data_IF_458369191404
#
_entry.id   IF_458369191404
#
_cell.length_a   1.000
_cell.length_b   1.000
_cell.length_c   1.000
_cell.angle_alpha   90.00
_cell.angle_beta   90.00
_cell.angle_gamma   90.00
#
_symmetry.space_group_name_H-M   'P 1'
#
loop_
_entity.id
_entity.type
_entity.pdbx_description
1 polymer ?
#
# COMPACT_ATOMS: atom_id res chain seq x y z
N UNK A 1 -28.48 73.68 -8.37
CA UNK A 1 -28.44 72.61 -9.49
C UNK A 1 -27.45 71.87 -10.32
N UNK A 2 -26.54 71.73 -9.33
CA UNK A 2 -25.43 70.60 -9.46
C UNK A 2 -25.14 69.44 -8.16
N UNK A 3 -25.63 68.23 -7.97
CA UNK A 3 -24.61 67.07 -7.20
C UNK A 3 -25.81 65.57 -7.85
N UNK A 4 -25.21 65.38 -8.60
CA UNK A 4 -25.75 64.56 -9.45
C UNK A 4 -24.78 63.71 -10.30
N UNK A 5 -23.10 63.68 -10.03
CA UNK A 5 -22.58 62.79 -10.89
C UNK A 5 -21.63 62.20 -10.07
N UNK A 6 -21.62 61.47 -9.05
CA UNK A 6 -20.60 60.63 -8.59
C UNK A 6 -20.80 59.04 -8.66
N UNK A 7 -22.29 58.68 -8.56
CA UNK A 7 -22.45 57.26 -8.47
C UNK A 7 -21.82 56.15 -9.49
N UNK A 8 -21.93 56.98 -10.62
CA UNK A 8 -21.99 55.80 -11.83
C UNK A 8 -20.02 55.24 -12.14
N UNK A 9 -19.15 56.59 -11.42
CA UNK A 9 -17.70 55.93 -11.57
C UNK A 9 -17.58 54.62 -10.55
N UNK A 10 -17.99 54.87 -9.46
CA UNK A 10 -18.04 53.50 -8.67
C UNK A 10 -18.01 52.45 -8.73
N UNK A 11 -19.55 52.21 -9.89
CA UNK A 11 -20.05 51.48 -10.23
C UNK A 11 -19.13 50.25 -11.36
N UNK A 12 -18.53 51.56 -11.68
CA UNK A 12 -17.37 51.23 -13.21
C UNK A 12 -16.14 50.41 -12.89
N UNK A 13 -15.77 50.42 -11.61
CA UNK A 13 -14.61 50.21 -10.96
C UNK A 13 -14.49 48.78 -10.25
N UNK A 14 -15.67 48.81 -9.87
CA UNK A 14 -15.94 47.55 -9.20
C UNK A 14 -16.39 46.01 -10.43
N UNK A 15 -16.69 47.02 -11.34
CA UNK A 15 -17.00 46.07 -12.46
C UNK A 15 -15.51 45.20 -13.14
N UNK A 16 -14.32 46.31 -13.08
CA UNK A 16 -12.78 45.77 -14.00
C UNK A 16 -12.43 45.18 -12.63
N UNK A 17 -12.22 45.34 -11.27
CA UNK A 17 -12.09 44.57 -10.55
C UNK A 17 -12.01 42.90 -10.71
N UNK A 18 -13.68 42.46 -11.12
CA UNK A 18 -14.11 42.06 -11.04
C UNK A 18 -13.98 41.05 -12.60
N UNK A 19 -13.07 41.81 -13.46
CA UNK A 19 -12.72 41.09 -15.01
C UNK A 19 -11.68 41.43 -15.17
N UNK A 20 -10.71 41.49 -14.35
CA UNK A 20 -8.81 41.58 -14.48
C UNK A 20 -8.66 40.06 -13.78
N UNK A 21 -9.73 39.37 -12.82
CA UNK A 21 -9.95 38.08 -12.28
C UNK A 21 -9.45 37.08 -13.16
N UNK A 22 -9.75 37.33 -14.66
CA UNK A 22 -10.16 36.67 -15.89
C UNK A 22 -8.85 36.59 -17.08
N UNK A 23 -8.09 37.51 -16.40
CA UNK A 23 -7.06 38.14 -17.51
C UNK A 23 -5.90 37.52 -16.97
N UNK A 24 -5.38 36.49 -17.69
CA UNK A 24 -3.76 35.78 -17.97
C UNK A 24 -3.78 34.97 -16.18
N UNK A 25 -4.21 34.21 -16.14
CA UNK A 25 -3.73 32.96 -15.32
C UNK A 25 -3.02 32.04 -15.85
N UNK A 26 -1.08 32.88 -16.34
CA UNK A 26 -0.22 32.41 -16.69
C UNK A 26 0.25 31.77 -15.51
N UNK A 27 0.75 30.29 -16.01
CA UNK A 27 1.57 29.37 -15.69
C UNK A 27 2.60 29.90 -14.16
N UNK A 28 1.80 30.06 -13.17
CA UNK A 28 2.83 30.39 -12.12
C UNK A 28 2.30 29.55 -10.52
N UNK A 29 3.71 28.05 -10.58
CA UNK A 29 2.85 27.15 -9.49
C UNK A 29 3.26 28.45 -8.28
N UNK A 30 2.28 29.05 -8.25
CA UNK A 30 2.39 29.46 -6.39
C UNK A 30 1.68 28.85 -5.65
N UNK A 31 2.22 28.86 -4.10
CA UNK A 31 1.46 28.08 -3.26
C UNK A 31 0.26 29.08 -2.74
N UNK A 32 -0.84 28.71 -2.75
CA UNK A 32 -2.18 29.35 -2.69
C UNK A 32 -2.66 28.01 -1.20
N UNK A 33 -3.76 29.16 -0.76
CA UNK A 33 -4.19 29.11 0.58
C UNK A 33 -5.55 28.89 0.72
N UNK A 34 -6.20 27.67 1.14
CA UNK A 34 -7.36 28.13 1.30
C UNK A 34 -8.46 27.31 2.73
N UNK A 35 -8.97 27.90 3.47
CA UNK A 35 -9.16 27.84 5.01
C UNK A 35 -7.21 26.57 5.38
N UNK A 36 -7.59 25.83 5.90
CA UNK A 36 -6.46 24.78 6.43
C UNK A 36 -5.50 24.11 5.83
N UNK A 37 -5.74 24.18 4.33
CA UNK A 37 -5.26 23.72 3.12
C UNK A 37 -4.13 24.82 2.86
N UNK A 38 -2.76 24.30 2.50
CA UNK A 38 -1.96 24.60 1.32
C UNK A 38 -1.97 24.14 0.36
N UNK A 39 -2.04 24.46 -1.07
CA UNK A 39 -1.82 23.85 -1.93
C UNK A 39 -1.20 24.72 -3.65
N UNK A 40 -0.73 23.97 -4.27
CA UNK A 40 -0.56 24.41 -6.13
C UNK A 40 -1.26 23.91 -6.82
N UNK A 41 -1.75 25.12 -8.12
CA UNK A 41 -2.14 24.85 -9.14
C UNK A 41 -1.29 24.63 -10.28
N UNK A 42 -1.20 23.33 -10.70
CA UNK A 42 -0.31 22.99 -12.18
C UNK A 42 -1.59 22.79 -13.32
N UNK A 43 -1.90 23.03 -13.92
CA UNK A 43 -2.41 22.75 -15.82
C UNK A 43 -4.06 22.96 -14.89
N UNK A 44 -4.48 23.86 -14.56
CA UNK A 44 -6.16 23.72 -14.09
C UNK A 44 -5.95 22.97 -13.24
N UNK A 45 -5.40 22.10 -12.30
CA UNK A 45 -5.20 20.74 -11.32
C UNK A 45 -4.29 21.43 -9.71
N UNK A 46 -5.47 21.08 -8.74
CA UNK A 46 -4.90 21.47 -7.57
C UNK A 46 -4.21 20.21 -6.52
N UNK A 47 -3.13 20.62 -6.27
CA UNK A 47 -2.39 20.00 -5.68
C UNK A 47 -2.26 20.00 -3.93
N UNK A 48 -3.07 19.34 -2.85
CA UNK A 48 -2.48 19.68 -1.56
C UNK A 48 -1.52 19.43 -1.39
N UNK A 49 -0.64 20.40 -0.51
CA UNK A 49 0.70 21.07 -0.32
C UNK A 49 1.06 20.59 1.29
N UNK A 50 0.07 21.15 2.11
CA UNK A 50 0.29 20.87 3.41
C UNK A 50 -1.68 21.24 4.18
N UNK A 51 -1.78 20.65 5.30
CA UNK A 51 -2.68 20.77 6.37
C UNK A 51 -2.23 21.21 7.17
N UNK A 52 -3.22 22.40 7.94
CA UNK A 52 -2.56 22.86 9.37
C UNK A 52 -3.85 22.98 10.28
N UNK A 53 -4.75 22.09 9.73
CA UNK A 53 -6.30 22.39 10.53
C UNK A 53 -5.83 21.48 11.82
N UNK A 54 -6.71 21.35 12.83
CA UNK A 54 -6.75 21.22 14.49
C UNK A 54 -6.90 19.60 14.17
N UNK A 55 -7.08 18.96 13.24
CA UNK A 55 -7.05 17.21 12.56
C UNK A 55 -8.26 16.45 13.10
N UNK A 56 -8.52 15.60 14.18
CA UNK A 56 -10.24 14.62 14.27
C UNK A 56 -10.32 14.13 12.91
N UNK A 57 -11.58 14.20 12.17
CA UNK A 57 -12.28 13.09 11.48
C UNK A 57 -12.13 14.60 10.24
N UNK A 58 -11.18 14.37 9.17
CA UNK A 58 -11.23 15.77 8.54
C UNK A 58 -11.89 14.96 7.12
N UNK A 59 -12.59 15.86 6.29
CA UNK A 59 -13.41 16.03 5.00
C UNK A 59 -12.32 16.76 4.38
N UNK A 60 -11.52 15.80 3.05
CA UNK A 60 -10.60 16.67 2.06
C UNK A 60 -11.69 17.49 1.04
N UNK A 61 -11.13 18.96 0.98
CA UNK A 61 -12.41 19.46 -0.07
C UNK A 61 -11.75 18.47 -1.52
N UNK A 62 -13.10 18.72 -2.53
CA UNK A 62 -12.77 17.95 -3.96
C UNK A 62 -12.24 19.36 -4.89
N UNK A 63 -12.09 20.56 -4.60
CA UNK A 63 -11.55 21.70 -4.75
C UNK A 63 -11.22 22.49 -4.00
N UNK A 64 -10.39 23.44 -4.70
CA UNK A 64 -9.51 24.58 -4.14
C UNK A 64 -9.84 25.78 -4.90
N UNK A 65 -9.72 26.61 -4.49
CA UNK A 65 -10.13 27.94 -5.64
C UNK A 65 -11.02 27.29 -6.48
N UNK A 66 -12.12 26.90 -7.27
CA UNK A 66 -13.09 26.15 -8.17
C UNK A 66 -11.88 25.12 -8.72
N UNK A 67 -10.54 25.18 -8.36
CA UNK A 67 -9.73 23.86 -9.52
C UNK A 67 -9.65 22.55 -8.61
N UNK A 68 -9.76 21.49 -9.55
CA UNK A 68 -10.21 20.14 -9.02
C UNK A 68 -9.13 19.32 -7.95
N UNK A 69 -9.23 18.95 -7.36
CA UNK A 69 -8.05 18.71 -6.07
C UNK A 69 -7.93 17.18 -6.79
N UNK A 70 -6.78 16.97 -7.11
CA UNK A 70 -6.54 15.88 -8.07
C UNK A 70 -5.41 14.95 -7.15
N UNK A 71 -4.37 15.62 -6.21
CA UNK A 71 -3.36 15.07 -5.43
C UNK A 71 -3.28 15.49 -4.39
N UNK A 72 -2.49 14.65 -3.44
CA UNK A 72 -1.90 14.68 -2.17
C UNK A 72 -0.37 14.90 -2.28
N UNK A 73 -0.25 15.94 -2.21
CA UNK A 73 1.48 16.27 -2.41
C UNK A 73 2.34 15.60 -1.22
N UNK A 74 3.99 15.79 -1.58
CA UNK A 74 4.36 14.90 -0.55
C UNK A 74 4.37 15.46 0.92
N UNK A 75 4.40 14.93 1.91
CA UNK A 75 4.36 15.59 3.58
C UNK A 75 2.96 16.08 3.80
N UNK A 76 2.28 16.25 2.58
CA UNK A 76 0.71 17.05 3.23
C UNK A 76 0.45 16.65 4.58
N UNK A 77 0.15 16.58 4.90
CA UNK A 77 -0.32 15.69 6.29
C UNK A 77 0.54 15.46 7.05
N UNK A 78 1.90 15.28 7.10
CA UNK A 78 3.53 15.28 8.06
C UNK A 78 3.24 15.61 9.17
N UNK A 79 3.69 14.30 9.91
CA UNK A 79 2.88 14.65 11.28
C UNK A 79 1.29 15.21 12.20
N UNK A 80 0.81 15.30 11.45
CA UNK A 80 -0.99 15.15 11.69
C UNK A 80 -1.43 14.65 12.89
N UNK A 81 -0.72 14.75 14.29
CA UNK A 81 -1.01 13.54 15.33
C UNK A 81 -2.18 13.93 15.42
N UNK A 82 -3.30 15.21 15.59
CA UNK A 82 -4.54 14.99 16.16
C UNK A 82 -5.45 14.46 14.59
N UNK A 83 -5.22 14.15 13.66
CA UNK A 83 -5.69 13.64 12.83
C UNK A 83 -6.23 11.53 12.68
N UNK A 84 -7.65 11.53 13.02
CA UNK A 84 -8.56 10.13 13.62
C UNK A 84 -8.48 10.15 12.32
N UNK A 85 -9.23 10.30 11.63
CA UNK A 85 -9.73 9.55 10.34
C UNK A 85 -9.72 10.85 9.10
N UNK A 86 -9.54 10.23 7.91
CA UNK A 86 -9.79 11.58 6.96
C UNK A 86 -10.27 10.72 5.31
N UNK A 87 -11.24 11.83 4.85
CA UNK A 87 -12.42 11.30 3.80
C UNK A 87 -11.58 11.91 2.54
N UNK A 88 -10.88 11.48 1.56
CA UNK A 88 -10.56 11.97 0.24
C UNK A 88 -11.01 11.92 -0.79
N UNK A 89 -11.40 12.84 -1.78
CA UNK A 89 -12.28 12.82 -2.55
C UNK A 89 -12.14 12.24 -3.95
N UNK A 90 -13.03 11.59 -4.78
CA UNK A 90 -12.91 10.68 -5.81
C UNK A 90 -11.88 11.38 -6.88
N UNK A 91 -11.72 12.19 -7.28
CA UNK A 91 -10.53 13.25 -8.05
C UNK A 91 -9.31 12.99 -7.68
N UNK A 92 -9.06 13.10 -6.50
CA UNK A 92 -7.26 12.16 -6.05
C UNK A 92 -6.78 11.21 -7.28
N UNK A 93 -5.89 11.19 -7.69
CA UNK A 93 -5.19 10.00 -8.57
C UNK A 93 -4.07 9.86 -7.99
N UNK A 94 -3.24 10.63 -7.05
CA UNK A 94 -1.96 10.13 -6.55
C UNK A 94 -1.74 10.58 -4.89
N UNK A 95 -0.84 10.00 -4.47
CA UNK A 95 -0.74 10.43 -2.80
C UNK A 95 0.74 10.03 -2.78
N UNK A 96 1.30 11.62 -2.33
CA UNK A 96 3.05 11.87 -2.41
C UNK A 96 3.75 11.02 -1.30
N UNK A 97 5.27 11.44 -1.46
CA UNK A 97 5.57 10.93 -0.43
C UNK A 97 5.59 11.56 0.88
N UNK A 98 5.94 10.61 2.23
CA UNK A 98 5.49 11.10 3.12
C UNK A 98 4.38 11.54 3.65
N UNK A 99 3.10 11.32 2.42
CA UNK A 99 2.32 12.43 2.73
C UNK A 99 1.01 12.40 3.95
N UNK A 100 1.36 11.40 4.55
CA UNK A 100 0.53 10.46 6.46
C UNK A 100 1.41 10.30 6.98
N UNK A 101 2.76 10.62 6.73
CA UNK A 101 4.05 10.09 7.65
C UNK A 101 3.58 10.79 9.18
N UNK A 102 3.67 9.74 9.83
CA UNK A 102 3.86 10.48 11.55
C UNK A 102 2.07 10.95 11.73
N UNK A 103 1.25 10.71 10.99
CA UNK A 103 0.00 10.53 11.62
C UNK A 103 -0.41 9.50 12.52
N UNK A 104 0.04 9.63 13.86
CA UNK A 104 0.01 8.24 14.64
C UNK A 104 -1.30 8.39 15.39
N UNK A 105 -2.13 8.92 15.02
CA UNK A 105 -3.82 9.15 15.70
C UNK A 105 -4.84 8.51 14.61
N UNK A 106 -4.30 8.46 13.18
CA UNK A 106 -4.97 7.68 12.22
C UNK A 106 -5.40 6.65 12.59
N UNK A 107 -6.87 6.20 12.78
CA UNK A 107 -6.98 4.96 12.98
C UNK A 107 -7.59 3.86 11.81
N UNK A 108 -8.15 4.51 10.39
CA UNK A 108 -8.56 4.08 8.69
C UNK A 108 -8.66 4.85 8.26
N UNK A 109 -8.22 4.22 7.02
CA UNK A 109 -8.22 5.45 5.78
C UNK A 109 -8.66 4.45 4.60
N UNK A 110 -9.68 5.00 3.86
CA UNK A 110 -9.88 4.41 2.40
C UNK A 110 -9.41 5.26 1.06
N UNK A 111 -8.52 4.25 0.34
CA UNK A 111 -7.82 5.36 -0.60
C UNK A 111 -9.53 5.25 -1.95
N UNK A 112 -9.37 6.62 -2.69
CA UNK A 112 -10.45 6.36 -3.63
C UNK A 112 -10.08 5.58 -4.87
N UNK A 113 -11.21 5.10 -5.37
CA UNK A 113 -10.41 4.33 -6.67
C UNK A 113 -10.22 4.82 -7.94
N UNK A 114 -9.79 6.28 -7.88
CA UNK A 114 -9.25 6.88 -8.86
C UNK A 114 -7.75 6.94 -8.94
N UNK A 115 -7.03 6.48 -6.96
CA UNK A 115 -5.73 6.42 -6.83
C UNK A 115 -4.98 5.08 -7.80
N UNK A 116 -3.75 5.95 -8.18
CA UNK A 116 -2.98 4.54 -9.02
C UNK A 116 -1.84 4.37 -8.46
N UNK A 117 -1.15 5.15 -7.45
CA UNK A 117 0.20 5.14 -6.57
C UNK A 117 0.36 5.80 -4.97
N UNK A 118 0.96 4.76 -4.47
CA UNK A 118 1.31 5.20 -3.02
C UNK A 118 2.76 5.88 -3.11
N UNK A 119 2.92 6.89 -2.51
CA UNK A 119 4.70 7.00 -2.21
C UNK A 119 4.95 7.01 -1.21
N UNK A 120 6.61 6.53 -1.34
CA UNK A 120 7.43 6.37 -0.37
C UNK A 120 7.23 6.47 1.15
N UNK A 121 7.42 6.02 2.05
CA UNK A 121 6.52 6.57 3.24
C UNK A 121 5.50 7.24 3.69
N UNK A 122 4.46 6.83 2.65
CA UNK A 122 3.19 7.47 2.60
C UNK A 122 2.62 7.66 4.16
N UNK A 123 2.49 6.38 4.74
CA UNK A 123 1.88 5.76 5.76
C UNK A 123 2.87 5.48 7.02
N UNK A 124 4.05 5.66 6.88
CA UNK A 124 5.26 5.28 7.80
C UNK A 124 4.88 6.42 9.25
N UNK A 125 4.99 5.26 10.39
CA UNK A 125 4.62 5.48 11.99
C UNK A 125 2.87 6.01 12.08
N UNK A 126 2.24 5.53 11.49
CA UNK A 126 0.76 5.67 11.01
C UNK A 126 0.16 4.26 12.34
N UNK A 127 1.13 4.68 13.75
CA UNK A 127 0.82 3.81 14.84
C UNK A 127 -0.08 3.42 15.03
N UNK A 128 -1.49 4.13 15.26
CA UNK A 128 -3.02 3.98 15.14
C UNK A 128 -3.55 3.31 14.43
N UNK A 129 -3.33 3.49 13.16
CA UNK A 129 -3.67 2.66 11.97
C UNK A 129 -4.04 1.00 11.84
N UNK A 130 -5.42 0.64 11.79
CA UNK A 130 -5.74 -0.38 12.23
C UNK A 130 -6.36 -1.44 10.88
N UNK A 131 -6.75 -0.53 9.99
CA UNK A 131 -7.11 -1.01 8.80
C UNK A 131 -6.63 0.10 7.64
N UNK A 132 -6.22 -0.26 6.49
CA UNK A 132 -6.71 0.81 5.09
C UNK A 132 -6.93 -0.18 4.02
N UNK A 133 -8.04 0.23 3.34
CA UNK A 133 -8.59 -0.07 1.90
C UNK A 133 -7.49 0.47 0.96
N UNK A 134 -7.36 -0.26 0.26
CA UNK A 134 -6.65 -0.22 -1.09
C UNK A 134 -7.19 -0.77 -2.41
N UNK A 135 -8.00 -0.19 -3.56
CA UNK A 135 -8.84 0.00 -4.65
C UNK A 135 -7.46 -0.73 -5.41
N UNK A 136 -8.48 -1.67 -6.08
CA UNK A 136 -7.53 -2.71 -7.09
C UNK A 136 -7.20 -1.79 -8.58
N UNK A 137 -7.34 -0.38 -8.19
CA UNK A 137 -6.74 0.09 -9.66
C UNK A 137 -4.93 0.63 -9.18
N UNK A 138 -4.66 0.84 -7.70
CA UNK A 138 -3.11 0.92 -7.42
C UNK A 138 -1.98 0.17 -8.25
N UNK A 139 -0.98 0.49 -8.95
CA UNK A 139 -0.17 -0.28 -9.51
C UNK A 139 1.00 -0.27 -8.93
N UNK A 140 1.35 0.67 -8.22
CA UNK A 140 2.16 0.98 -7.23
C UNK A 140 2.30 1.62 -5.90
N UNK A 141 3.02 0.75 -5.09
CA UNK A 141 3.20 0.90 -3.41
C UNK A 141 4.64 1.15 -3.39
N UNK A 142 5.10 2.17 -2.91
CA UNK A 142 6.30 2.76 -2.64
C UNK A 142 7.11 2.29 -1.62
N UNK A 143 8.43 2.01 -1.54
CA UNK A 143 9.09 1.55 -0.40
C UNK A 143 8.89 2.28 0.97
N UNK A 144 8.97 0.87 1.99
CA UNK A 144 8.77 1.89 3.11
C UNK A 144 7.14 2.38 3.91
N UNK A 145 6.25 1.82 2.46
CA UNK A 145 4.93 2.74 2.83
C UNK A 145 4.52 2.88 3.88
N UNK A 146 3.99 1.58 4.75
CA UNK A 146 3.30 1.34 6.34
C UNK A 146 4.42 1.05 7.11
N UNK A 147 5.62 1.48 7.51
CA UNK A 147 6.79 1.10 8.37
C UNK A 147 6.08 2.09 9.27
N UNK A 148 6.45 0.93 10.50
CA UNK A 148 6.01 1.25 11.96
C UNK A 148 4.39 1.53 11.92
N UNK A 149 3.38 0.85 11.39
CA UNK A 149 2.16 1.17 10.96
C UNK A 149 1.88 -0.15 11.89
N UNK A 150 2.44 -0.15 13.44
CA UNK A 150 2.10 -0.78 14.60
C UNK A 150 0.44 -1.31 14.59
N UNK A 151 -0.27 -0.69 14.69
CA UNK A 151 -1.80 -1.11 15.03
C UNK A 151 -2.94 -1.58 13.51
N UNK A 152 -1.67 -1.66 12.59
CA UNK A 152 -1.81 -2.50 11.38
C UNK A 152 -2.21 -3.97 11.56
N UNK A 153 -3.56 -4.73 11.32
CA UNK A 153 -3.99 -5.77 11.95
C UNK A 153 -3.83 -7.18 10.74
N UNK A 154 -4.27 -6.64 9.26
CA UNK A 154 -4.75 -6.63 8.34
C UNK A 154 -4.58 -5.89 7.15
N UNK A 155 -4.03 -6.51 5.99
CA UNK A 155 -3.71 -5.72 4.27
C UNK A 155 -4.50 -6.45 3.59
N UNK A 156 -5.32 -6.38 2.58
CA UNK A 156 -5.34 -6.84 1.42
C UNK A 156 -4.58 -5.94 0.15
N UNK A 157 -3.36 -6.69 -0.25
CA UNK A 157 -2.63 -6.21 -1.46
C UNK A 157 -3.28 -6.53 -2.46
N UNK A 158 -3.56 -5.61 -3.35
CA UNK A 158 -4.39 -5.33 -4.50
C UNK A 158 -3.59 -6.32 -5.94
N UNK A 159 -4.56 -6.68 -6.95
CA UNK A 159 -4.11 -7.81 -7.84
C UNK A 159 -3.29 -7.06 -8.76
N UNK A 160 -3.10 -5.16 -8.84
CA UNK A 160 -2.51 -4.96 -10.23
C UNK A 160 -0.99 -4.72 -9.77
N UNK A 161 -0.81 -4.74 -7.58
CA UNK A 161 0.58 -4.95 -7.80
C UNK A 161 1.15 -5.94 -7.85
N UNK A 162 2.74 -5.94 -8.50
CA UNK A 162 3.19 -6.62 -9.09
C UNK A 162 5.01 -7.28 -8.01
N UNK A 163 5.07 -6.40 -7.11
CA UNK A 163 5.80 -6.11 -6.31
C UNK A 163 5.71 -5.77 -5.01
N UNK A 164 6.32 -6.17 -3.70
CA UNK A 164 6.28 -6.15 -2.69
C UNK A 164 7.27 -4.93 -1.93
N UNK A 165 7.53 -3.87 -1.82
CA UNK A 165 8.52 -3.31 -1.76
C UNK A 165 9.39 -3.60 -0.31
N UNK A 166 10.69 -2.63 -0.58
CA UNK A 166 11.57 -2.79 0.36
C UNK A 166 11.19 -2.32 1.96
N UNK A 167 11.07 -3.08 3.05
CA UNK A 167 10.78 -2.45 4.39
C UNK A 167 9.34 -1.74 4.25
N UNK A 168 8.71 -2.50 3.36
CA UNK A 168 7.10 -1.57 3.32
C UNK A 168 6.29 -1.79 4.75
N UNK A 169 6.26 -2.95 5.04
CA UNK A 169 5.30 -3.20 6.24
C UNK A 169 6.55 -3.19 7.99
N UNK A 170 8.06 -3.14 7.65
CA UNK A 170 9.20 -3.08 8.39
C UNK A 170 8.26 -2.53 9.85
N UNK A 171 8.22 -3.03 11.07
CA UNK A 171 7.59 -3.14 12.13
C UNK A 171 6.46 -3.26 12.42
N UNK A 172 5.66 -3.38 11.60
CA UNK A 172 4.55 -3.73 11.35
C UNK A 172 3.84 -4.65 12.78
N UNK A 173 3.69 -4.56 13.87
CA UNK A 173 3.86 -5.69 15.03
C UNK A 173 2.64 -6.24 15.02
N UNK A 174 1.61 -5.22 15.00
CA UNK A 174 0.32 -5.59 14.77
C UNK A 174 -0.26 -6.09 13.73
N UNK A 175 0.40 -7.06 12.60
CA UNK A 175 0.01 -7.61 11.30
C UNK A 175 -0.22 -8.97 11.73
N UNK A 176 -1.20 -9.74 11.61
CA UNK A 176 -1.24 -10.85 12.15
C UNK A 176 -1.79 -11.54 10.86
N UNK A 177 -2.29 -10.71 9.81
CA UNK A 177 -2.76 -11.69 8.50
C UNK A 177 -2.24 -10.90 7.41
N UNK A 178 -2.06 -11.21 6.08
CA UNK A 178 -1.67 -10.43 4.94
C UNK A 178 -1.84 -11.53 3.78
N UNK A 179 -2.84 -11.12 2.92
CA UNK A 179 -2.81 -11.62 1.48
C UNK A 179 -1.77 -11.22 0.02
N UNK A 180 -0.86 -12.16 0.07
CA UNK A 180 -0.26 -11.77 -1.26
C UNK A 180 -0.90 -12.30 -2.56
N UNK A 181 -1.13 -11.68 -3.38
CA UNK A 181 -1.99 -11.70 -4.60
C UNK A 181 -0.56 -12.49 -5.59
N UNK A 182 -1.19 -13.29 -6.62
CA UNK A 182 -0.78 -14.46 -7.42
C UNK A 182 0.00 -13.06 -8.70
N UNK A 183 -0.41 -11.93 -8.75
CA UNK A 183 0.50 -11.21 -9.71
C UNK A 183 1.83 -10.64 -9.15
N UNK A 184 1.78 -10.86 -7.78
CA UNK A 184 3.57 -10.05 -7.14
C UNK A 184 4.75 -11.57 -7.80
N UNK A 185 5.83 -10.74 -7.71
CA UNK A 185 6.39 -11.51 -8.58
C UNK A 185 7.93 -11.50 -7.74
N UNK A 186 7.96 -10.20 -6.60
CA UNK A 186 9.34 -10.22 -5.91
C UNK A 186 8.48 -9.58 -4.70
N UNK A 187 9.68 -9.86 -3.19
CA UNK A 187 8.88 -9.52 -2.15
C UNK A 187 10.73 -8.83 -1.69
N UNK A 188 10.33 -7.51 -1.62
CA UNK A 188 12.20 -6.81 -0.89
C UNK A 188 12.75 -7.05 0.15
N UNK A 189 13.37 -6.44 0.49
CA UNK A 189 14.58 -6.63 1.54
C UNK A 189 13.91 -5.99 3.04
N UNK A 190 14.22 -6.68 4.16
CA UNK A 190 13.59 -6.53 5.23
C UNK A 190 11.29 -6.15 5.04
N UNK A 191 10.76 -6.70 4.08
CA UNK A 191 9.63 -5.94 3.90
C UNK A 191 8.72 -6.61 4.76
N UNK A 192 8.44 -7.47 5.95
CA UNK A 192 7.96 -7.74 6.91
C UNK A 192 8.91 -7.80 8.12
N UNK A 193 9.64 -7.10 8.09
CA UNK A 193 10.75 -7.31 8.83
C UNK A 193 10.30 -7.09 10.76
N UNK A 194 10.43 -7.49 11.35
CA UNK A 194 9.94 -7.32 13.33
C UNK A 194 7.99 -7.44 12.69
N UNK A 195 7.67 -7.70 12.16
CA UNK A 195 5.90 -8.09 11.99
C UNK A 195 5.57 -9.36 13.03
N UNK A 196 6.29 -9.68 14.39
CA UNK A 196 5.70 -10.09 15.48
C UNK A 196 4.60 -10.77 15.50
N UNK A 197 3.19 -10.29 14.91
CA UNK A 197 1.89 -10.52 14.76
C UNK A 197 1.52 -11.77 13.94
N UNK A 198 2.59 -11.97 12.78
CA UNK A 198 2.55 -12.40 11.52
C UNK A 198 2.67 -13.98 11.98
N UNK A 199 1.89 -15.06 11.92
CA UNK A 199 1.80 -15.81 13.03
C UNK A 199 2.21 -17.09 11.50
N UNK A 200 1.49 -17.03 10.15
CA UNK A 200 1.23 -17.84 8.92
C UNK A 200 1.24 -17.21 7.56
N UNK A 201 1.79 -17.32 6.79
CA UNK A 201 2.36 -16.54 5.40
C UNK A 201 1.85 -17.46 4.26
N UNK A 202 1.65 -17.25 3.12
CA UNK A 202 1.62 -17.91 2.34
C UNK A 202 1.97 -17.18 0.79
N UNK A 203 2.93 -17.33 0.53
CA UNK A 203 4.06 -16.84 -0.47
C UNK A 203 3.78 -17.82 -2.24
N UNK A 204 2.89 -16.82 -2.75
CA UNK A 204 2.03 -17.65 -4.30
C UNK A 204 3.30 -17.34 -5.28
N UNK A 205 2.93 -18.85 -6.21
CA UNK A 205 3.91 -19.22 -6.90
C UNK A 205 4.24 -18.11 -7.81
N UNK A 206 3.84 -17.21 -8.22
CA UNK A 206 4.32 -15.69 -8.90
C UNK A 206 5.41 -15.22 -8.97
N UNK A 207 5.75 -15.80 -7.16
CA UNK A 207 7.10 -14.91 -6.04
C UNK A 207 8.47 -15.67 -6.77
N UNK A 208 9.40 -15.04 -7.89
CA UNK A 208 10.51 -15.39 -8.48
C UNK A 208 11.68 -14.76 -7.18
N UNK A 209 11.71 -14.09 -6.75
CA UNK A 209 12.58 -13.49 -5.48
C UNK A 209 12.25 -13.14 -3.83
N UNK A 210 12.75 -13.21 -2.94
CA UNK A 210 12.45 -12.55 -1.57
C UNK A 210 13.78 -11.93 -1.22
N UNK A 211 13.72 -10.75 -0.80
CA UNK A 211 15.09 -10.48 -0.40
C UNK A 211 15.26 -10.81 1.55
N UNK A 212 16.54 -10.45 0.81
CA UNK A 212 17.52 -10.44 2.26
C UNK A 212 16.17 -10.16 3.86
N UNK A 213 16.72 -10.54 4.53
CA UNK A 213 15.86 -10.14 5.98
C UNK A 213 14.29 -10.08 6.28
N UNK A 214 13.73 -10.35 5.08
CA UNK A 214 12.45 -10.12 4.61
C UNK A 214 10.98 -10.62 5.42
N UNK A 215 11.51 -11.59 6.47
CA UNK A 215 10.93 -11.98 7.43
C UNK A 215 12.02 -12.41 8.83
N UNK A 216 12.87 -11.47 8.83
CA UNK A 216 13.10 -11.25 10.18
C UNK A 216 12.60 -10.51 11.45
N UNK A 217 12.59 -10.74 12.71
CA UNK A 217 11.72 -10.06 14.13
C UNK A 217 10.72 -10.78 13.36
N UNK A 218 10.21 -11.55 12.56
CA UNK A 218 8.39 -12.02 12.96
C UNK A 218 8.71 -13.28 13.99
N UNK A 219 8.64 -12.64 14.89
CA UNK A 219 8.83 -14.02 16.01
C UNK A 219 7.29 -14.93 15.99
N UNK A 220 6.48 -13.98 15.76
CA UNK A 220 4.98 -15.12 15.90
C UNK A 220 4.77 -16.32 14.79
N UNK A 221 6.05 -16.27 13.90
CA UNK A 221 5.93 -16.66 12.44
C UNK A 221 5.92 -18.47 12.29
N UNK A 222 5.04 -18.63 13.34
CA UNK A 222 5.02 -20.62 13.21
C UNK A 222 5.25 -21.45 11.83
N UNK A 223 4.62 -20.79 10.83
CA UNK A 223 4.60 -21.43 9.30
C UNK A 223 4.74 -20.60 8.17
N UNK A 224 5.34 -20.82 7.53
CA UNK A 224 5.43 -20.03 5.88
C UNK A 224 5.51 -21.00 4.73
N UNK A 225 4.65 -21.05 3.91
CA UNK A 225 3.98 -22.22 2.62
C UNK A 225 5.02 -21.07 1.47
N UNK A 226 5.94 -21.87 0.97
CA UNK A 226 6.58 -20.99 -0.25
C UNK A 226 5.53 -22.37 -1.74
N UNK A 227 4.96 -21.72 -2.55
CA UNK A 227 3.94 -22.32 -3.72
C UNK A 227 4.63 -22.18 -4.84
N UNK A 228 5.95 -22.59 -4.89
CA UNK A 228 6.89 -22.42 -5.88
C UNK A 228 8.00 -22.75 -5.58
N UNK A 229 8.56 -23.72 -6.75
CA UNK A 229 10.00 -24.19 -6.73
C UNK A 229 11.02 -23.97 -6.47
N UNK A 230 10.94 -22.63 -7.15
CA UNK A 230 12.22 -22.07 -8.25
C UNK A 230 12.37 -20.36 -7.27
N UNK A 231 11.51 -20.42 -6.19
CA UNK A 231 11.70 -18.73 -5.18
C UNK A 231 12.91 -18.60 -4.87
N UNK A 232 13.15 -17.81 -5.66
CA UNK A 232 15.24 -17.28 -4.68
C UNK A 232 14.86 -16.92 -3.83
N UNK A 233 15.85 -17.33 -2.74
CA UNK A 233 15.86 -16.75 -1.13
C UNK A 233 17.21 -16.30 -1.15
N UNK A 234 16.94 -15.20 -0.92
CA UNK A 234 18.73 -14.47 -0.93
C UNK A 234 19.62 -15.42 0.39
N UNK A 235 21.17 -15.46 0.91
CA UNK A 235 22.17 -16.41 0.99
C UNK A 235 21.68 -15.72 2.51
N UNK A 236 20.79 -15.83 3.39
CA UNK A 236 20.65 -15.20 4.50
C UNK A 236 20.10 -15.78 5.61
N UNK A 237 20.68 -16.42 6.49
CA UNK A 237 19.79 -17.31 7.87
C UNK A 237 18.59 -16.47 8.10
N UNK A 238 18.50 -14.90 7.80
CA UNK A 238 17.21 -14.46 8.99
C UNK A 238 16.32 -14.37 8.13
N UNK A 239 16.43 -14.52 7.02
CA UNK A 239 15.08 -14.54 6.16
C UNK A 239 13.77 -14.64 6.46
N UNK A 240 13.90 -16.39 7.31
CA UNK A 240 12.70 -16.49 7.88
C UNK A 240 13.37 -17.03 9.35
N UNK A 241 12.60 -16.82 10.45
CA UNK A 241 12.71 -17.20 11.87
C UNK A 241 13.15 -18.47 11.67
N UNK A 242 14.24 -18.72 12.82
CA UNK A 242 14.68 -20.42 13.05
C UNK A 242 13.25 -21.48 13.87
N UNK A 243 12.35 -20.87 14.52
CA UNK A 243 11.08 -21.73 14.70
C UNK A 243 10.26 -22.13 13.70
N UNK A 244 9.87 -21.46 12.80
CA UNK A 244 9.14 -21.48 11.77
C UNK A 244 9.48 -22.82 10.85
N UNK A 245 8.22 -23.43 10.64
CA UNK A 245 8.02 -24.59 9.55
C UNK A 245 7.76 -24.19 8.48
N UNK A 246 8.82 -24.62 7.34
CA UNK A 246 8.75 -24.12 5.92
C UNK A 246 7.84 -25.11 5.44
N UNK A 247 7.20 -24.54 4.41
CA UNK A 247 6.34 -25.55 4.04
C UNK A 247 6.44 -25.36 2.49
N UNK A 248 6.75 -26.74 1.64
CA UNK A 248 7.31 -26.09 0.06
C UNK A 248 7.68 -27.19 -0.65
N UNK A 249 7.48 -27.22 -2.34
CA UNK A 249 7.96 -28.59 -3.07
C UNK A 249 9.46 -28.93 -2.34
N UNK A 250 9.12 -30.59 -2.78
CA UNK A 250 10.99 -31.29 -2.80
C UNK A 250 10.76 -31.83 -4.08
N UNK A 251 12.24 -31.62 -5.02
CA UNK A 251 12.91 -30.73 -4.45
C UNK A 251 13.08 -28.98 -4.73
N UNK A 252 13.00 -28.15 -3.99
CA UNK A 252 12.71 -26.29 -4.10
C UNK A 252 14.12 -25.81 -3.64
N UNK A 253 13.95 -24.66 -3.94
CA UNK A 253 15.16 -23.81 -3.14
C UNK A 253 14.75 -23.39 -1.59
N UNK A 254 13.15 -23.63 -1.30
CA UNK A 254 13.21 -23.65 -0.04
C UNK A 254 13.32 -25.06 0.89
N UNK A 255 13.47 -26.43 0.01
CA UNK A 255 14.29 -27.27 0.60
C UNK A 255 15.77 -26.88 0.76
N UNK A 256 16.49 -26.34 0.01
CA UNK A 256 17.78 -26.26 -0.03
C UNK A 256 18.02 -25.27 1.10
N UNK A 257 17.21 -24.36 1.48
CA UNK A 257 17.29 -23.19 2.46
C UNK A 257 17.12 -23.70 3.60
N UNK A 258 16.14 -24.15 3.80
CA UNK A 258 15.48 -25.06 4.74
C UNK A 258 16.97 -26.27 5.78
N UNK A 259 17.64 -26.85 4.71
CA UNK A 259 18.93 -27.55 4.75
C UNK A 259 19.40 -27.18 5.19
N UNK A 260 20.46 -25.91 4.54
CA UNK A 260 21.49 -25.28 4.74
C UNK A 260 21.46 -24.46 6.19
N UNK A 261 20.24 -24.30 6.51
CA UNK A 261 20.32 -23.10 7.61
C UNK A 261 19.58 -23.71 9.04
N UNK A 262 18.81 -25.11 8.97
CA UNK A 262 18.89 -26.47 9.43
C UNK A 262 17.69 -25.84 9.93
N UNK A 263 16.34 -25.47 9.41
CA UNK A 263 15.22 -25.01 9.46
C UNK A 263 13.91 -26.42 9.46
N UNK A 264 12.93 -26.73 10.46
CA UNK A 264 12.20 -27.26 9.89
C UNK A 264 11.38 -27.30 8.34
N UNK A 265 11.32 -28.57 7.64
CA UNK A 265 10.51 -28.45 6.57
C UNK A 265 9.19 -29.72 6.34
N UNK A 266 8.52 -29.01 5.88
CA UNK A 266 7.68 -30.03 5.72
C UNK A 266 7.09 -30.11 4.00
N UNK A 267 6.69 -31.37 3.61
CA UNK A 267 6.48 -31.13 2.00
C UNK A 267 5.26 -31.37 1.88
N UNK A 268 5.04 -29.93 0.72
CA UNK A 268 3.74 -30.28 -0.07
C UNK A 268 3.41 -30.87 -0.09
N UNK A 269 2.60 -32.17 -0.01
CA UNK A 269 1.66 -33.39 -0.37
C UNK A 269 0.67 -33.17 -1.24
N UNK A 270 1.38 -33.09 -2.50
CA UNK A 270 0.30 -33.34 -3.86
C UNK A 270 -1.33 -33.70 -3.58
N UNK A 271 -1.93 -33.95 -2.30
CA UNK A 271 -3.37 -34.15 -2.27
C UNK A 271 -4.56 -33.30 -2.21
N UNK A 272 -3.90 -31.71 -1.98
CA UNK A 272 -5.30 -30.84 -2.03
C UNK A 272 -5.46 -29.71 -2.74
N UNK A 273 -4.08 -29.54 -3.67
CA UNK A 273 -3.92 -27.95 -4.03
C UNK A 273 -3.47 -27.74 -5.40
N UNK A 274 -4.36 -28.48 -6.19
CA UNK A 274 -4.58 -28.16 -7.86
C UNK A 274 -6.05 -27.94 -7.90
N UNK A 275 -6.19 -27.04 -7.82
CA UNK A 275 -7.99 -27.03 -8.76
C UNK A 275 -8.22 -25.36 -7.76
N UNK A 276 -8.27 -24.30 -8.34
CA UNK A 276 -9.31 -23.64 -7.94
C UNK A 276 -10.28 -23.36 -9.18
N UNK A 277 -10.37 -25.22 -9.17
CA UNK A 277 -11.62 -25.26 -10.16
C UNK A 277 -12.93 -26.17 -9.49
N UNK A 278 -13.82 -26.55 -9.16
CA UNK A 278 -14.33 -27.71 -8.44
C UNK A 278 -14.75 -28.51 -9.72
N UNK A 279 -14.15 -30.03 -9.12
CA UNK A 279 -15.00 -31.06 -9.81
C UNK A 279 -14.30 -32.43 -9.21
N UNK A 280 -15.31 -33.17 -8.75
CA UNK A 280 -14.43 -34.22 -8.19
C UNK A 280 -13.88 -35.71 -9.24
N UNK A 281 -13.47 -36.55 -8.90
CA UNK A 281 -13.20 -38.11 -9.10
C UNK A 281 -12.02 -38.43 -9.90
N UNK A 282 -11.56 -39.15 -10.74
CA UNK A 282 -10.96 -40.36 -9.83
C UNK A 282 -10.21 -41.34 -9.93
N UNK A 283 -9.51 -41.86 -8.76
CA UNK A 283 -8.15 -42.43 -9.24
C UNK A 283 -8.66 -43.95 -9.80
N UNK A 284 -7.97 -44.42 -11.07
CA UNK A 284 -7.71 -45.73 -11.70
C UNK A 284 -6.49 -45.96 -11.88
N UNK A 285 -6.32 -47.13 -10.49
CA UNK A 285 -5.06 -47.47 -10.45
C UNK A 285 -4.86 -48.85 -11.76
N UNK A 286 -3.75 -48.67 -12.26
CA UNK A 286 -3.72 -50.00 -13.06
C UNK A 286 -2.71 -51.12 -12.48
N UNK A 287 -3.06 -51.94 -11.76
CA UNK A 287 -2.13 -53.15 -11.63
C UNK A 287 -2.00 -53.91 -12.49
N UNK A 288 -0.37 -53.81 -13.45
CA UNK A 288 -0.19 -55.25 -14.23
C UNK A 288 -0.25 -56.29 -13.44
N UNK A 289 -0.87 -56.97 -14.13
CA UNK A 289 -1.15 -58.16 -13.48
C UNK A 289 -0.10 -59.34 -14.59
N UNK A 290 1.05 -59.83 -14.16
CA UNK A 290 1.76 -60.68 -14.97
C UNK A 290 0.57 -61.86 -15.47
N UNK A 291 0.58 -62.42 -16.66
CA UNK A 291 -0.46 -63.45 -16.88
C UNK A 291 0.91 -64.42 -17.74
N UNK A 292 1.32 -65.37 -17.27
CA UNK A 292 1.70 -66.12 -18.12
C UNK A 292 0.79 -67.19 -18.85
N UNK A 293 1.09 -68.17 -19.93
CA UNK A 293 0.73 -69.05 -20.72
C UNK A 293 -0.98 -69.67 -21.38
N UNK A 294 -0.81 -70.25 -22.36
CA UNK A 294 0.12 -71.40 -22.57
C UNK A 294 1.44 -71.31 -23.43
#
# INVERSE_FOLDING_TARGET
MRILRISKVRTFLVGIMLMTSLLCRCSQVQAEQEGDYTYTVTTGEAQITGYTGAGGVVTMPGALDGFPVTSIGDNAFFQCTGLTGISIPQGVTSIGIGAFSGCSSLTSISIPQGVTSIGLLAFDSCTSLTSISIPQGITSIGDEAFVGCAGLTSINIPQGVTSIGDYIFFQCTGLTNISIPQSVTSIGNEAFDGCSGLTSLSIPQGVIKIGDGAFAGCLGLTTITINSATTTLENSADIIPAATTIIGYDPSTAKDYATKYNRKFDVISTANDVTGTGVAATLITYTQSIIKCP
#
